data_IF_406389324226
#
_entry.id   IF_406389324226
#
_cell.length_a   1.000
_cell.length_b   1.000
_cell.length_c   1.000
_cell.angle_alpha   90.00
_cell.angle_beta   90.00
_cell.angle_gamma   90.00
#
_symmetry.space_group_name_H-M   'P 1'
#
loop_
_entity.id
_entity.type
_entity.pdbx_description
1 polymer ?
#
# COMPACT_ATOMS: atom_id res chain seq x y z
N UNK A 1 -3.09 20.85 -20.99
CA UNK A 1 -3.52 19.68 -21.84
C UNK A 1 -3.02 18.41 -20.21
N UNK A 2 -3.93 17.98 -20.16
CA UNK A 2 -3.96 16.81 -18.85
C UNK A 2 -3.61 15.46 -19.43
N UNK A 3 -2.40 15.20 -19.63
CA UNK A 3 -1.78 13.80 -19.91
C UNK A 3 -2.70 12.58 -18.92
N UNK A 4 -3.53 11.70 -19.63
CA UNK A 4 -3.70 10.75 -18.35
C UNK A 4 -2.91 9.95 -18.51
N UNK A 5 -1.75 10.06 -17.30
CA UNK A 5 -0.72 9.10 -17.29
C UNK A 5 -1.74 7.56 -17.28
N UNK A 6 -1.35 6.73 -17.62
CA UNK A 6 -2.11 5.40 -17.86
C UNK A 6 -1.16 4.22 -16.40
N UNK A 7 -1.93 4.78 -15.25
CA UNK A 7 -1.69 4.01 -14.30
C UNK A 7 -1.92 3.27 -14.04
N UNK A 8 -1.42 1.85 -13.99
CA UNK A 8 -2.23 0.79 -13.55
C UNK A 8 -1.39 0.30 -12.54
N UNK A 9 -2.34 0.97 -11.07
CA UNK A 9 -2.00 1.68 -9.81
C UNK A 9 -2.35 -0.19 -8.91
N UNK A 10 -1.52 -0.97 -8.47
CA UNK A 10 -2.19 -2.38 -7.45
C UNK A 10 -1.99 -1.77 -6.31
N UNK A 11 -2.79 -1.94 -5.44
CA UNK A 11 -2.98 -1.54 -4.11
C UNK A 11 -3.47 -3.07 -3.44
N UNK A 12 -2.26 -2.90 -2.20
CA UNK A 12 -2.67 -3.69 -1.54
C UNK A 12 -3.57 -3.02 0.03
N UNK A 13 -4.65 -4.02 0.54
CA UNK A 13 -5.54 -3.29 1.75
C UNK A 13 -5.46 -4.28 2.85
N UNK A 14 -5.05 -3.65 3.92
CA UNK A 14 -5.30 -3.84 5.44
C UNK A 14 -6.32 -3.24 6.43
N UNK A 15 -7.06 -4.12 7.21
CA UNK A 15 -7.68 -3.66 8.40
C UNK A 15 -6.39 -2.77 9.03
N UNK A 16 -6.93 -1.81 9.29
CA UNK A 16 -6.26 -1.10 10.72
C UNK A 16 -6.42 -0.71 12.15
N UNK A 17 -6.08 -0.97 12.93
CA UNK A 17 -6.00 -0.76 14.35
C UNK A 17 -5.89 0.52 15.07
N UNK A 18 -6.74 1.18 14.65
CA UNK A 18 -6.26 3.14 14.78
C UNK A 18 -6.05 3.18 16.59
N UNK A 19 -5.95 2.44 17.21
CA UNK A 19 -5.55 2.53 18.72
C UNK A 19 -3.56 2.00 18.61
N UNK A 20 -3.36 1.35 18.03
CA UNK A 20 -2.17 0.97 18.24
C UNK A 20 -1.05 0.91 16.55
N UNK A 21 -1.86 0.78 15.72
CA UNK A 21 -1.34 0.84 14.08
C UNK A 21 -1.22 -0.41 13.95
N UNK A 22 -1.61 -1.43 14.49
CA UNK A 22 -1.43 -3.09 13.55
C UNK A 22 -2.30 -3.31 12.99
N UNK A 23 -1.73 -3.82 11.65
CA UNK A 23 -2.29 -4.09 10.00
C UNK A 23 -2.57 -5.70 10.33
N UNK A 24 -3.58 -6.02 10.17
CA UNK A 24 -4.20 -7.41 9.44
C UNK A 24 -4.52 -7.06 8.21
N UNK A 25 -4.94 -9.12 7.24
CA UNK A 25 -5.09 -8.77 6.10
C UNK A 25 -6.73 -8.61 6.00
N UNK A 26 -7.79 -8.42 5.21
CA UNK A 26 -8.91 -7.99 5.01
C UNK A 26 -9.64 -9.30 5.59
N UNK A 27 -9.49 -10.45 4.72
CA UNK A 27 -10.31 -11.78 4.65
C UNK A 27 -10.18 -12.09 5.55
N UNK A 28 -8.48 -12.26 6.93
CA UNK A 28 -8.26 -12.84 7.95
C UNK A 28 -8.33 -12.14 9.21
N UNK A 29 -8.63 -11.33 9.45
CA UNK A 29 -8.80 -10.38 10.40
C UNK A 29 -9.59 -10.47 11.92
N UNK A 30 -9.69 -10.25 12.24
CA UNK A 30 -9.95 -10.70 13.94
C UNK A 30 -10.88 -10.05 14.24
N UNK A 31 -12.42 -10.15 15.37
CA UNK A 31 -12.98 -8.67 15.41
C UNK A 31 -12.18 -7.62 16.40
N UNK A 32 -11.77 -7.79 17.32
CA UNK A 32 -10.81 -7.19 18.01
C UNK A 32 -9.24 -7.72 17.93
N UNK A 33 -8.51 -6.36 17.93
CA UNK A 33 -6.81 -6.07 17.80
C UNK A 33 -6.15 -6.99 19.23
N UNK A 34 -5.57 -8.12 18.37
CA UNK A 34 -4.80 -9.09 19.68
C UNK A 34 -3.40 -8.43 19.40
N UNK A 35 -2.68 -7.17 19.49
CA UNK A 35 -1.32 -7.06 19.24
C UNK A 35 -0.96 -7.00 20.60
N UNK A 36 0.40 -7.19 20.67
CA UNK A 36 1.20 -7.09 21.85
C UNK A 36 2.31 -6.32 21.58
N UNK A 37 2.95 -5.78 22.43
CA UNK A 37 3.99 -4.78 22.41
C UNK A 37 5.36 -5.99 23.08
N UNK A 38 4.70 -6.56 24.19
CA UNK A 38 6.00 -7.94 24.62
C UNK A 38 5.04 -9.01 24.94
N UNK A 39 5.59 -10.41 25.02
CA UNK A 39 4.57 -11.19 25.82
C UNK A 39 3.84 -11.61 26.97
N UNK A 40 4.33 -10.49 28.14
CA UNK A 40 3.87 -10.32 29.05
C UNK A 40 2.66 -9.36 28.63
N UNK A 41 2.61 -7.96 27.93
CA UNK A 41 1.96 -7.03 27.79
C UNK A 41 0.02 -7.77 27.44
N UNK A 42 -0.53 -6.61 28.14
CA UNK A 42 -2.25 -7.03 27.78
C UNK A 42 -2.28 -6.90 26.25
N UNK A 43 -3.62 -7.42 25.51
CA UNK A 43 -3.71 -7.39 23.83
C UNK A 43 -4.42 -5.73 23.70
N UNK A 44 -4.33 -5.28 22.94
CA UNK A 44 -4.71 -3.50 22.18
C UNK A 44 -6.12 -3.67 22.79
N UNK A 45 -7.33 -5.07 22.50
CA UNK A 45 -8.56 -5.33 22.95
C UNK A 45 -9.67 -4.70 21.64
N UNK A 46 -8.44 -3.17 20.88
CA UNK A 46 -9.76 -2.35 20.25
C UNK A 46 -10.38 -3.37 19.11
N UNK A 47 -11.83 -3.21 19.37
CA UNK A 47 -12.89 -3.32 18.31
C UNK A 47 -12.45 -3.12 16.38
N UNK A 48 -12.28 -3.86 15.41
CA UNK A 48 -11.73 -3.62 13.89
C UNK A 48 -12.37 -3.40 13.27
N UNK A 49 -14.27 -3.66 13.49
CA UNK A 49 -14.77 -3.81 12.73
C UNK A 49 -16.03 -3.03 13.47
N UNK A 50 -16.97 -2.25 12.14
CA UNK A 50 -18.23 -1.72 13.15
C UNK A 50 -19.12 -2.48 13.42
N UNK A 51 -19.69 -2.27 14.80
CA UNK A 51 -20.67 -3.10 15.15
C UNK A 51 -22.67 -2.59 13.84
N UNK A 52 -22.76 -3.37 13.45
CA UNK A 52 -23.91 -3.27 12.58
C UNK A 52 -24.91 -3.32 13.48
N UNK A 53 -25.93 -1.87 12.99
CA UNK A 53 -26.83 -1.53 14.08
C UNK A 53 -28.03 -2.96 13.39
N UNK A 54 -27.98 -4.02 12.83
CA UNK A 54 -29.22 -4.65 12.54
C UNK A 54 -29.56 -5.62 13.83
N UNK A 55 -29.37 -5.55 14.91
CA UNK A 55 -30.07 -6.21 15.98
C UNK A 55 -31.08 -4.90 16.49
N UNK A 56 -31.19 -3.67 16.23
CA UNK A 56 -32.42 -2.46 16.90
C UNK A 56 -33.41 -2.73 16.47
N UNK A 57 -33.69 -3.12 15.05
CA UNK A 57 -35.10 -3.15 14.57
C UNK A 57 -35.76 -3.98 13.26
N UNK A 58 -36.65 -5.08 14.18
CA UNK A 58 -37.49 -5.71 13.70
C UNK A 58 -38.20 -6.62 15.20
N UNK A 59 -38.78 -6.12 16.11
CA UNK A 59 -39.78 -6.51 16.76
C UNK A 59 -41.21 -6.11 15.97
N UNK A 60 -41.27 -6.45 14.38
CA UNK A 60 -42.60 -6.32 14.28
C UNK A 60 -42.72 -8.02 13.95
N UNK A 61 -43.51 -8.65 14.02
CA UNK A 61 -44.43 -10.28 14.47
C UNK A 61 -45.12 -10.19 12.78
N UNK A 62 -44.71 -10.79 11.78
CA UNK A 62 -45.15 -12.01 11.03
C UNK A 62 -44.48 -13.26 10.81
N UNK A 63 -45.71 -13.92 11.17
CA UNK A 63 -45.57 -15.52 11.54
C UNK A 63 -45.76 -16.15 10.04
N UNK A 64 -44.48 -16.14 9.08
CA UNK A 64 -45.29 -16.93 8.36
C UNK A 64 -44.65 -18.12 7.93
N UNK A 65 -44.78 -19.30 8.22
CA UNK A 65 -44.10 -20.60 8.18
C UNK A 65 -43.62 -20.96 6.71
N UNK A 66 -42.13 -20.37 6.29
CA UNK A 66 -42.19 -21.34 4.78
C UNK A 66 -40.96 -22.15 5.44
N UNK A 67 -41.10 -23.36 5.70
CA UNK A 67 -39.95 -24.55 5.32
C UNK A 67 -38.98 -24.41 4.15
N UNK A 68 -38.22 -23.92 4.26
CA UNK A 68 -37.09 -24.46 3.19
C UNK A 68 -35.56 -24.43 3.12
N UNK A 69 -35.26 -25.15 3.82
CA UNK A 69 -33.61 -25.47 3.08
C UNK A 69 -32.69 -24.83 3.98
N UNK A 70 -31.71 -25.62 4.60
CA UNK A 70 -30.52 -25.54 5.53
C UNK A 70 -29.71 -25.11 5.11
N UNK A 71 -29.61 -24.64 3.28
CA UNK A 71 -28.90 -23.79 2.43
C UNK A 71 -28.58 -22.18 2.66
N UNK A 72 -29.57 -22.00 3.45
CA UNK A 72 -29.68 -20.26 3.63
C UNK A 72 -28.49 -19.59 4.83
N UNK A 73 -28.77 -20.73 5.86
CA UNK A 73 -27.89 -20.74 6.67
C UNK A 73 -26.51 -20.99 6.82
N UNK A 74 -25.86 -21.26 5.66
CA UNK A 74 -24.46 -21.42 5.08
C UNK A 74 -24.35 -19.83 4.39
N UNK A 75 -25.14 -19.37 3.63
CA UNK A 75 -24.86 -18.23 2.98
C UNK A 75 -25.37 -16.64 4.14
N UNK A 76 -25.62 -17.11 4.64
CA UNK A 76 -25.94 -15.75 5.80
C UNK A 76 -25.69 -15.66 6.93
N UNK A 77 -23.76 -15.94 6.85
CA UNK A 77 -23.30 -15.59 7.64
C UNK A 77 -21.55 -14.59 7.71
N UNK A 78 -21.22 -14.45 6.27
CA UNK A 78 -20.78 -13.13 5.95
C UNK A 78 -21.62 -12.11 6.02
N UNK A 79 -21.42 -11.42 6.87
CA UNK A 79 -22.03 -10.07 7.43
C UNK A 79 -20.81 -9.41 6.83
N UNK A 80 -21.18 -8.41 5.82
CA UNK A 80 -20.19 -7.65 5.69
C UNK A 80 -19.42 -6.88 6.62
N UNK A 81 -18.33 -7.36 7.27
CA UNK A 81 -17.57 -6.76 8.13
C UNK A 81 -17.19 -5.37 7.63
N UNK A 82 -17.68 -4.29 8.11
CA UNK A 82 -17.18 -2.79 7.67
C UNK A 82 -15.79 -2.62 8.71
N UNK A 83 -14.62 -2.38 8.54
CA UNK A 83 -13.83 -2.41 9.16
C UNK A 83 -13.52 -0.70 9.16
N UNK A 84 -13.02 -0.17 10.95
CA UNK A 84 -12.95 0.93 11.39
C UNK A 84 -12.47 1.95 10.60
N UNK A 85 -10.96 1.35 9.92
CA UNK A 85 -10.11 2.00 9.04
C UNK A 85 -9.20 0.89 8.11
N UNK A 86 -9.33 0.86 7.05
CA UNK A 86 -9.10 0.37 6.06
C UNK A 86 -7.39 1.48 5.90
N UNK A 87 -6.15 0.59 5.76
CA UNK A 87 -5.12 0.92 5.58
C UNK A 87 -4.54 0.49 4.05
N UNK A 88 -4.16 1.40 3.00
CA UNK A 88 -3.46 1.00 1.47
C UNK A 88 -2.45 0.87 1.81
N UNK A 89 -1.70 0.47 1.30
CA UNK A 89 -0.26 0.72 0.73
C UNK A 89 0.27 0.60 -0.95
N UNK A 90 1.09 0.85 -1.18
CA UNK A 90 1.38 0.37 -2.58
C UNK A 90 2.84 -0.31 -2.50
N UNK A 91 3.24 -1.19 -3.38
CA UNK A 91 4.93 -1.37 -3.74
C UNK A 91 5.63 -0.52 -4.27
N UNK A 92 6.62 0.30 -2.98
CA UNK A 92 7.83 1.44 -4.22
C UNK A 92 8.16 0.60 -5.33
N UNK A 93 8.73 -0.58 -5.14
CA UNK A 93 9.07 -1.31 -6.28
C UNK A 93 8.53 -1.22 -7.53
N UNK A 94 7.10 -1.58 -7.39
CA UNK A 94 6.10 -1.55 -8.68
C UNK A 94 5.56 -0.09 -9.49
N UNK A 95 5.58 0.47 -8.03
CA UNK A 95 5.85 2.04 -8.19
C UNK A 95 6.96 2.49 -9.28
N UNK A 96 7.95 2.45 -8.82
CA UNK A 96 9.19 2.59 -9.54
C UNK A 96 9.31 2.32 -11.17
N UNK A 97 9.05 1.18 -11.04
CA UNK A 97 8.98 0.03 -12.19
C UNK A 97 8.00 0.73 -13.64
N UNK A 98 6.65 1.42 -13.05
CA UNK A 98 5.81 1.57 -13.53
C UNK A 98 6.58 3.44 -14.00
N UNK A 99 7.16 3.85 -13.22
CA UNK A 99 7.50 5.47 -13.28
C UNK A 99 8.47 5.52 -14.18
N UNK A 100 9.74 4.47 -13.91
CA UNK A 100 10.96 4.66 -14.88
C UNK A 100 10.56 3.97 -16.86
N UNK A 101 9.05 3.30 -16.99
CA UNK A 101 8.33 3.20 -17.83
C UNK A 101 8.00 4.40 -18.71
N UNK A 102 7.62 5.80 -18.39
CA UNK A 102 7.13 6.63 -18.58
C UNK A 102 8.80 7.16 -19.62
N UNK A 103 8.19 7.24 -20.96
CA UNK A 103 9.01 7.94 -21.78
C UNK A 103 10.03 9.04 -21.50
N UNK A 104 8.93 10.32 -21.30
CA UNK A 104 8.82 11.13 -20.71
C UNK A 104 10.25 11.53 -19.57
N UNK A 105 10.03 10.69 -18.12
CA UNK A 105 11.01 10.55 -17.45
C UNK A 105 12.84 10.24 -17.57
N UNK A 106 12.45 8.90 -18.48
CA UNK A 106 13.88 8.52 -18.98
C UNK A 106 14.98 9.84 -19.75
N UNK A 107 13.82 10.52 -20.45
CA UNK A 107 14.16 11.62 -21.17
C UNK A 107 14.56 13.24 -20.60
N UNK A 108 13.75 13.21 -19.39
CA UNK A 108 14.26 14.06 -18.28
C UNK A 108 15.70 13.61 -17.48
N UNK A 109 15.36 12.47 -17.59
CA UNK A 109 17.05 12.22 -16.68
C UNK A 109 17.84 12.04 -17.84
N UNK A 110 18.08 12.05 -19.55
CA UNK A 110 18.86 12.34 -20.60
C UNK A 110 19.51 13.61 -20.42
N UNK A 111 18.47 14.51 -20.37
CA UNK A 111 18.39 15.98 -20.22
C UNK A 111 19.23 16.31 -19.23
N UNK A 112 18.58 16.52 -18.07
CA UNK A 112 19.83 16.32 -16.98
C UNK A 112 21.11 16.48 -16.94
N UNK A 113 21.25 15.56 -17.78
CA UNK A 113 22.96 14.51 -17.46
C UNK A 113 23.47 15.27 -18.83
N UNK A 114 22.96 15.64 -19.30
CA UNK A 114 23.57 16.49 -20.27
C UNK A 114 23.62 17.77 -20.21
N UNK A 115 23.41 18.54 -19.53
CA UNK A 115 23.01 19.27 -18.87
C UNK A 115 24.31 19.92 -17.91
N UNK A 116 24.32 18.69 -17.07
CA UNK A 116 25.77 18.50 -16.02
C UNK A 116 26.68 18.03 -16.85
N UNK A 117 26.91 17.56 -17.93
CA UNK A 117 27.99 17.98 -18.01
C UNK A 117 28.55 18.77 -19.14
N UNK A 118 27.16 19.60 -19.79
CA UNK A 118 27.59 21.13 -20.65
C UNK A 118 28.13 22.05 -19.43
N UNK A 119 28.06 21.89 -18.46
CA UNK A 119 28.08 22.52 -16.66
C UNK A 119 29.86 22.85 -16.77
N UNK A 120 30.47 24.03 -16.47
CA UNK A 120 31.80 24.52 -16.25
C UNK A 120 31.76 23.91 -14.75
N UNK A 121 33.42 23.19 -14.56
CA UNK A 121 33.77 22.20 -13.41
C UNK A 121 33.58 23.01 -12.61
N UNK A 122 33.54 24.28 -12.29
CA UNK A 122 34.51 25.29 -11.28
C UNK A 122 33.47 25.51 -9.88
N UNK A 123 31.76 25.00 -10.23
CA UNK A 123 31.03 24.86 -9.42
C UNK A 123 30.57 23.26 -9.55
N UNK A 124 29.93 22.90 -8.25
CA UNK A 124 28.99 22.04 -8.03
C UNK A 124 28.18 22.32 -7.36
N UNK A 125 27.05 21.94 -8.70
CA UNK A 125 25.44 22.40 -7.93
C UNK A 125 24.91 21.40 -7.90
N UNK A 126 25.40 19.89 -8.48
CA UNK A 126 24.78 18.41 -8.29
C UNK A 126 25.91 17.85 -7.01
N UNK A 127 24.97 16.75 -6.55
CA UNK A 127 25.59 15.86 -5.98
C UNK A 127 26.73 14.85 -7.12
N UNK A 128 26.43 14.41 -8.10
CA UNK A 128 26.96 14.05 -9.32
C UNK A 128 28.19 14.66 -9.74
N UNK A 129 28.48 15.77 -9.51
CA UNK A 129 29.41 16.75 -10.18
C UNK A 129 30.69 17.10 -8.72
N UNK A 130 29.88 16.04 -7.56
CA UNK A 130 31.17 15.95 -7.03
C UNK A 130 32.14 15.07 -6.84
N UNK A 131 33.17 15.35 -5.81
CA UNK A 131 34.73 14.56 -6.07
C UNK A 131 34.39 13.15 -5.89
N UNK A 132 33.19 12.75 -4.60
CA UNK A 132 32.92 11.58 -4.13
C UNK A 132 32.48 10.47 -5.09
N UNK A 133 31.42 11.24 -5.70
CA UNK A 133 30.43 10.56 -6.47
C UNK A 133 30.95 10.21 -8.05
N UNK A 134 32.14 11.38 -8.98
CA UNK A 134 33.03 10.75 -9.31
C UNK A 134 34.42 9.67 -9.15
N UNK A 135 34.58 9.56 -8.10
CA UNK A 135 35.66 8.80 -7.58
C UNK A 135 34.25 7.39 -7.31
N UNK A 136 33.63 7.13 -6.76
CA UNK A 136 32.73 6.21 -6.75
C UNK A 136 32.32 5.40 -8.23
N UNK A 137 32.12 5.97 -9.24
CA UNK A 137 31.14 5.99 -10.91
C UNK A 137 32.46 5.73 -11.76
N UNK A 138 33.71 6.67 -11.69
CA UNK A 138 34.23 6.59 -12.70
C UNK A 138 35.54 5.24 -12.88
N UNK A 139 35.73 4.53 -12.05
CA UNK A 139 36.16 3.25 -11.68
C UNK A 139 35.58 1.57 -12.73
N UNK A 140 34.88 2.28 -13.46
CA UNK A 140 34.27 0.63 -14.08
C UNK A 140 34.30 0.68 -15.78
N UNK A 141 35.51 1.46 -15.67
CA UNK A 141 36.18 1.25 -17.77
C UNK A 141 37.50 0.78 -17.54
N UNK A 142 37.20 -0.47 -17.18
CA UNK A 142 38.97 -1.09 -17.44
C UNK A 142 38.21 -3.10 -17.38
N UNK A 143 37.79 -3.55 -18.18
CA UNK A 143 38.34 -4.60 -18.79
C UNK A 143 37.54 -5.74 -18.58
N UNK A 144 36.79 -6.69 -19.33
CA UNK A 144 37.60 -6.97 -20.78
C UNK A 144 36.00 -7.99 -21.52
N UNK A 145 36.14 -7.86 -22.77
CA UNK A 145 35.76 -8.75 -23.45
C UNK A 145 36.17 -9.70 -24.11
N UNK A 146 35.22 -11.43 -23.59
CA UNK A 146 35.54 -12.36 -23.77
C UNK A 146 35.69 -13.31 -23.12
#
# INVERSE_FOLDING_TARGET
MNKRLNLEASFERYVCCLKCFSLYDIETAPDNCGYQASSKSQPCGAELFKSNPVSGMLKTQQKTQIQSDGLVQLLGQRQARVPHSTFVTQSITEWLKWFFRLPMVGESIDHWAHDLKAQDSDSVCDVAQGQVWKKLFSSNCTGSRL
#
